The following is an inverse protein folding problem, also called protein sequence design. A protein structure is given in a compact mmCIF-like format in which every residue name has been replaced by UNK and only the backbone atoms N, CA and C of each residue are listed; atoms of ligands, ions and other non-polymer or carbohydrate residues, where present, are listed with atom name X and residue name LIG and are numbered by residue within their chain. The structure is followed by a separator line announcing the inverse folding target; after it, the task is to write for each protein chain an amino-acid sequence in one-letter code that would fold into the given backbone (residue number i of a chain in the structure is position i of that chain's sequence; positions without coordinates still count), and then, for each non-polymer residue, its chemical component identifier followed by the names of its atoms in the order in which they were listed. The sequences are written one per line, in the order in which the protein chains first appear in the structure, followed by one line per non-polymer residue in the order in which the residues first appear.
data_IF_706366018075
#
_entry.id   IF_706366018075
#
_cell.length_a   1.000
_cell.length_b   1.000
_cell.length_c   1.000
_cell.angle_alpha   90.00
_cell.angle_beta   90.00
_cell.angle_gamma   90.00
#
_symmetry.space_group_name_H-M   'P 1'
#
loop_
_entity.id
_entity.type
_entity.pdbx_description
1 polymer ?
#
# COMPACT_ATOMS: atom_id res chain seq x y z
N UNK A 1 13.21 -15.03 17.45
CA UNK A 1 11.76 -15.71 17.61
C UNK A 1 11.25 -14.04 17.68
N UNK A 2 9.96 -14.35 16.92
CA UNK A 2 8.84 -13.01 16.51
C UNK A 2 7.62 -13.60 17.36
N UNK A 3 7.12 -12.82 18.00
CA UNK A 3 5.56 -12.72 17.77
C UNK A 3 4.11 -12.11 17.55
N UNK A 4 3.26 -12.39 16.99
CA UNK A 4 2.35 -11.75 16.49
C UNK A 4 2.09 -10.89 17.19
N UNK A 5 1.40 -9.71 17.36
CA UNK A 5 0.56 -8.53 17.80
C UNK A 5 -0.66 -8.46 17.23
N UNK A 6 -1.91 -9.04 17.99
CA UNK A 6 -3.24 -8.16 17.47
C UNK A 6 -3.38 -7.50 18.44
N UNK A 7 -3.83 -6.28 17.29
CA UNK A 7 -4.85 -5.00 17.48
C UNK A 7 -5.90 -4.79 17.19
N UNK A 8 -6.45 -4.32 18.27
CA UNK A 8 -8.27 -4.34 18.14
C UNK A 8 -8.60 -5.71 18.61
N UNK A 9 -8.68 -6.36 19.11
CA UNK A 9 -8.83 -7.38 19.43
C UNK A 9 -10.25 -7.64 20.50
N UNK A 10 -10.50 -6.50 20.50
CA UNK A 10 -11.34 -6.16 21.59
C UNK A 10 -12.99 -6.02 20.29
N UNK A 11 -12.56 -5.96 19.02
CA UNK A 11 -13.45 -5.25 17.89
C UNK A 11 -14.01 -6.98 17.56
N UNK A 12 -13.16 -8.11 17.81
CA UNK A 12 -13.89 -9.42 17.41
C UNK A 12 -15.50 -9.73 18.30
N UNK A 13 -16.18 -8.38 18.61
CA UNK A 13 -16.99 -9.14 19.31
C UNK A 13 -17.36 -10.29 20.39
N UNK A 14 -18.00 -11.24 19.66
CA UNK A 14 -18.18 -12.32 20.24
C UNK A 14 -17.37 -13.60 19.44
N UNK A 15 -16.29 -13.50 18.62
CA UNK A 15 -15.21 -14.13 17.82
C UNK A 15 -14.06 -14.04 18.93
N UNK A 16 -13.55 -15.41 18.98
CA UNK A 16 -12.30 -15.41 20.01
C UNK A 16 -11.72 -15.50 19.02
N UNK A 17 -10.24 -14.66 19.47
CA UNK A 17 -8.76 -14.62 18.50
C UNK A 17 -8.66 -16.06 17.98
N UNK A 18 -9.10 -17.06 18.30
CA UNK A 18 -8.62 -18.47 17.85
C UNK A 18 -9.71 -19.07 16.55
N UNK A 19 -10.96 -18.23 16.74
CA UNK A 19 -12.00 -18.35 16.01
C UNK A 19 -11.57 -17.43 14.27
N UNK A 20 -11.63 -16.33 15.15
CA UNK A 20 -10.88 -15.44 13.85
C UNK A 20 -9.27 -15.73 13.13
N UNK A 21 -8.47 -16.71 13.75
CA UNK A 21 -7.33 -17.18 13.09
C UNK A 21 -7.73 -18.05 12.61
N UNK A 22 -8.78 -19.40 12.85
CA UNK A 22 -9.21 -20.02 11.95
C UNK A 22 -10.27 -19.58 10.53
N UNK A 23 -10.16 -18.51 10.94
CA UNK A 23 -11.49 -18.09 9.69
C UNK A 23 -10.76 -17.09 8.89
N UNK A 24 -9.43 -16.56 8.84
CA UNK A 24 -8.86 -15.86 8.17
C UNK A 24 -7.88 -16.59 6.89
N UNK A 25 -7.93 -17.74 7.08
CA UNK A 25 -7.26 -18.85 5.94
C UNK A 25 -5.63 -18.86 5.87
N UNK A 26 -4.95 -19.20 5.29
CA UNK A 26 -4.06 -20.40 5.27
C UNK A 26 -2.56 -19.25 5.48
N UNK A 27 -2.78 -17.73 4.97
CA UNK A 27 -1.77 -17.20 4.65
C UNK A 27 -1.27 -16.53 6.27
N UNK A 28 -2.94 -16.11 7.41
CA UNK A 28 -1.88 -15.65 8.78
C UNK A 28 -2.06 -17.02 9.43
N UNK A 29 -2.10 -18.47 8.83
CA UNK A 29 -1.66 -19.75 9.93
C UNK A 29 -0.41 -19.94 9.66
N UNK A 30 0.38 -19.68 8.39
CA UNK A 30 1.37 -20.27 8.04
C UNK A 30 2.05 -18.38 8.52
N UNK A 31 1.64 -17.51 8.88
CA UNK A 31 2.24 -16.52 9.68
C UNK A 31 2.90 -17.16 11.04
N UNK A 32 1.42 -17.57 11.49
CA UNK A 32 1.03 -18.01 13.58
C UNK A 32 2.43 -19.26 13.83
N UNK A 33 2.58 -20.23 12.30
CA UNK A 33 3.45 -21.53 12.76
C UNK A 33 4.89 -20.57 12.67
N UNK A 34 5.43 -19.91 11.69
CA UNK A 34 6.38 -18.80 11.70
C UNK A 34 6.90 -18.24 12.53
N UNK A 35 5.71 -17.94 13.40
CA UNK A 35 5.97 -17.39 15.00
C UNK A 35 6.38 -18.57 15.90
N UNK A 36 5.98 -19.99 15.79
CA UNK A 36 5.59 -20.83 16.72
C UNK A 36 4.65 -20.98 17.77
N UNK A 37 3.37 -20.19 17.09
CA UNK A 37 1.69 -19.82 17.74
C UNK A 37 2.51 -18.97 18.35
N UNK A 38 2.97 -18.20 18.66
CA UNK A 38 2.91 -17.26 20.08
C UNK A 38 2.27 -16.03 19.34
N UNK A 39 1.04 -15.46 20.02
CA UNK A 39 0.45 -14.34 19.54
C UNK A 39 -0.06 -13.57 21.02
N UNK A 40 -0.10 -12.39 21.01
CA UNK A 40 -0.62 -11.38 22.25
C UNK A 40 -1.70 -10.76 21.80
N UNK A 41 -3.14 -10.31 22.27
CA UNK A 41 -3.61 -9.67 21.58
C UNK A 41 -4.22 -8.56 22.63
N UNK A 42 -4.17 -7.82 21.90
CA UNK A 42 -4.07 -5.88 22.48
C UNK A 42 -5.76 -5.23 22.65
N UNK A 43 -6.33 -4.75 23.62
CA UNK A 43 -7.33 -4.30 23.50
C UNK A 43 -7.10 -3.08 23.58
N UNK A 44 -7.31 -2.02 22.81
CA UNK A 44 -7.04 -0.87 22.63
C UNK A 44 -8.54 -0.06 22.89
N UNK A 45 -9.84 -0.60 23.22
CA UNK A 45 -10.57 0.24 23.93
C UNK A 45 -10.56 0.39 25.47
N UNK A 46 -9.53 -0.70 26.08
CA UNK A 46 -9.23 -0.70 27.22
C UNK A 46 -7.51 0.00 27.74
N UNK A 47 -7.76 1.52 27.54
CA UNK A 47 -6.58 2.12 27.90
C UNK A 47 -5.74 2.30 29.10
N UNK A 48 -6.78 2.24 30.36
CA UNK A 48 -6.44 2.28 31.55
C UNK A 48 -6.11 1.23 32.72
N UNK A 49 -5.77 -0.31 31.44
CA UNK A 49 -5.23 -1.55 31.92
C UNK A 49 -3.90 -1.38 31.41
N UNK A 50 -3.00 -1.02 32.43
CA UNK A 50 -1.73 -1.41 32.36
C UNK A 50 -1.01 -2.67 32.77
N UNK A 51 -1.94 -3.73 32.95
CA UNK A 51 -1.51 -5.07 32.68
C UNK A 51 -1.36 -5.85 31.55
N UNK A 52 -2.33 -5.58 30.24
CA UNK A 52 -2.19 -6.00 29.59
C UNK A 52 -0.53 -5.66 29.13
N UNK A 53 0.21 -4.55 29.26
CA UNK A 53 1.22 -4.01 28.87
C UNK A 53 1.77 -4.54 29.44
N UNK A 54 2.10 -5.14 30.43
CA UNK A 54 3.07 -5.74 31.37
C UNK A 54 3.02 -7.11 30.65
N UNK A 55 2.16 -7.83 30.81
CA UNK A 55 2.24 -9.21 30.26
C UNK A 55 2.69 -9.19 28.38
N UNK A 56 2.47 -8.25 27.75
CA UNK A 56 3.35 -7.77 26.61
C UNK A 56 4.66 -7.88 26.87
N UNK A 57 5.33 -7.10 27.39
CA UNK A 57 6.71 -6.91 28.29
C UNK A 57 7.28 -8.36 28.32
N UNK A 58 6.43 -8.79 28.97
CA UNK A 58 7.25 -10.08 29.96
C UNK A 58 6.95 -11.42 28.59
N UNK A 59 6.14 -11.25 27.88
CA UNK A 59 6.57 -12.23 26.78
C UNK A 59 8.01 -11.48 25.77
N UNK A 60 7.93 -10.46 25.76
CA UNK A 60 9.37 -10.15 25.23
C UNK A 60 10.55 -9.89 25.67
N UNK A 61 10.36 -10.01 27.13
CA UNK A 61 11.85 -10.65 27.96
C UNK A 61 11.76 -12.14 27.79
N UNK A 62 10.60 -12.63 27.54
CA UNK A 62 10.78 -14.55 27.57
C UNK A 62 11.52 -14.40 26.12
N UNK A 63 11.05 -14.14 25.10
CA UNK A 63 11.36 -14.09 23.74
C UNK A 63 12.58 -13.79 23.42
N UNK A 64 13.11 -13.06 24.18
CA UNK A 64 14.57 -12.42 24.34
C UNK A 64 15.28 -13.37 25.01
N UNK A 65 15.83 -14.06 25.73
CA UNK A 65 15.84 -14.97 26.71
C UNK A 65 16.03 -16.27 26.17
N UNK A 66 15.26 -16.50 25.22
CA UNK A 66 15.09 -18.16 24.28
C UNK A 66 15.57 -18.16 23.22
N UNK A 67 16.49 -16.38 22.81
CA UNK A 67 16.99 -16.14 21.61
C UNK A 67 18.34 -16.07 22.15
N UNK A 68 18.78 -16.78 23.38
CA UNK A 68 19.97 -16.03 24.30
C UNK A 68 20.76 -14.65 23.97
N UNK A 69 19.40 -13.89 24.60
CA UNK A 69 19.88 -12.78 23.92
C UNK A 69 20.36 -12.02 22.74
N UNK A 70 20.26 -12.90 22.02
CA UNK A 70 20.82 -12.20 20.48
C UNK A 70 19.18 -11.49 19.43
N UNK A 71 19.77 -10.12 19.06
CA UNK A 71 18.99 -9.48 18.31
C UNK A 71 18.77 -9.91 17.12
N UNK A 72 17.64 -9.77 16.61
CA UNK A 72 17.02 -9.92 14.91
C UNK A 72 18.42 -8.86 14.55
N UNK A 73 19.47 -9.62 14.06
CA UNK A 73 20.13 -8.91 12.81
C UNK A 73 19.82 -9.15 11.01
N UNK A 74 19.68 -8.44 10.28
CA UNK A 74 19.37 -8.27 8.84
C UNK A 74 20.78 -8.25 8.46
N UNK A 75 20.78 -9.29 7.74
CA UNK A 75 21.71 -9.55 6.55
C UNK A 75 21.80 -8.18 5.87
N UNK A 76 23.42 -8.02 5.88
CA UNK A 76 23.80 -6.37 5.36
C UNK A 76 23.74 -6.81 3.54
N UNK A 77 23.51 -8.24 3.16
CA UNK A 77 23.56 -8.25 2.09
C UNK A 77 21.76 -7.96 1.54
N UNK A 78 21.14 -8.66 2.66
CA UNK A 78 19.46 -8.58 2.13
C UNK A 78 19.26 -7.51 2.21
N UNK A 79 19.42 -6.83 3.41
CA UNK A 79 19.44 -4.99 3.26
C UNK A 79 19.90 -4.49 2.03
N UNK A 80 20.96 -4.55 1.43
CA UNK A 80 21.16 -4.02 0.18
C UNK A 80 20.54 -4.30 -1.12
N UNK A 81 20.28 -5.76 -1.11
CA UNK A 81 19.25 -5.97 -2.22
C UNK A 81 17.70 -5.54 -2.21
N UNK A 82 17.46 -5.46 -0.73
CA UNK A 82 15.87 -4.44 -0.36
C UNK A 82 16.43 -3.19 -1.49
N UNK A 83 17.24 -2.38 -1.16
CA UNK A 83 17.61 -1.00 -1.38
C UNK A 83 17.68 -0.95 -3.07
N UNK A 84 18.60 -1.78 -3.50
CA UNK A 84 18.76 -1.47 -5.16
C UNK A 84 17.57 -2.15 -5.64
N UNK A 85 16.69 -3.48 -5.29
CA UNK A 85 15.53 -3.05 -5.95
C UNK A 85 14.44 -2.37 -5.91
N UNK A 86 13.90 -1.41 -4.73
CA UNK A 86 13.64 -0.20 -4.08
C UNK A 86 13.81 0.88 -5.34
N UNK A 87 15.39 0.98 -5.78
CA UNK A 87 16.19 2.16 -6.65
C UNK A 87 15.46 2.01 -8.36
N UNK A 88 15.61 0.47 -8.43
CA UNK A 88 15.43 0.38 -9.76
C UNK A 88 14.16 0.52 -9.78
N UNK A 89 13.04 0.24 -9.32
CA UNK A 89 11.68 0.77 -8.88
C UNK A 89 10.78 1.88 -9.42
N UNK A 90 11.91 2.54 -8.65
CA UNK A 90 11.68 4.04 -8.30
C UNK A 90 11.71 4.80 -10.15
N UNK A 91 13.45 4.20 -10.42
CA UNK A 91 13.87 4.50 -11.79
C UNK A 91 12.76 4.31 -12.69
N UNK A 92 11.75 2.99 -12.97
CA UNK A 92 11.16 2.51 -14.04
C UNK A 92 10.54 2.84 -13.65
N UNK A 93 9.60 4.00 -12.92
CA UNK A 93 8.37 4.54 -12.42
C UNK A 93 8.74 5.72 -12.92
N UNK A 94 9.66 6.04 -12.73
CA UNK A 94 10.24 7.59 -13.66
C UNK A 94 10.85 7.77 -14.20
N UNK A 95 11.09 7.15 -15.32
CA UNK A 95 10.89 6.75 -16.72
C UNK A 95 10.05 6.37 -17.49
N UNK A 96 8.85 5.66 -16.80
CA UNK A 96 7.41 5.43 -17.13
C UNK A 96 6.63 6.85 -17.26
N UNK A 97 6.71 7.62 -16.39
CA UNK A 97 6.57 8.81 -16.41
C UNK A 97 6.71 10.16 -17.08
N UNK A 98 7.90 9.88 -17.49
CA UNK A 98 8.49 10.89 -18.33
C UNK A 98 8.07 10.68 -19.39
N UNK A 99 7.75 9.14 -20.36
CA UNK A 99 7.78 9.36 -21.66
C UNK A 99 5.76 9.26 -21.69
N UNK A 100 5.20 8.87 -20.43
CA UNK A 100 3.18 9.54 -20.34
C UNK A 100 3.56 10.96 -20.79
N UNK A 101 4.41 11.69 -20.28
CA UNK A 101 4.50 12.92 -20.12
C UNK A 101 4.92 13.52 -21.67
N UNK A 102 6.04 13.21 -22.53
CA UNK A 102 6.42 13.74 -23.31
C UNK A 102 4.88 12.79 -24.92
N UNK A 103 4.77 11.84 -24.52
CA UNK A 103 3.26 11.49 -25.58
C UNK A 103 1.88 12.53 -25.41
N UNK A 104 1.90 13.19 -23.75
CA UNK A 104 0.89 14.01 -23.77
C UNK A 104 1.11 15.37 -24.32
N UNK A 105 1.98 15.67 -24.55
CA UNK A 105 3.02 17.23 -24.90
C UNK A 105 2.56 17.15 -26.33
N UNK A 106 3.39 15.97 -27.30
CA UNK A 106 3.19 15.43 -28.37
C UNK A 106 1.20 15.46 -29.30
N UNK A 107 0.71 14.42 -28.50
CA UNK A 107 -0.77 15.28 -28.81
C UNK A 107 -1.01 16.29 -28.85
N UNK A 108 -0.65 17.02 -27.38
CA UNK A 108 -1.03 18.62 -27.56
C UNK A 108 -0.94 19.29 -28.59
N UNK A 109 0.87 19.08 -28.88
CA UNK A 109 0.91 19.94 -29.61
C UNK A 109 0.43 19.54 -31.37
N UNK A 110 -0.03 18.47 -31.16
CA UNK A 110 -0.69 17.88 -33.06
C UNK A 110 -1.86 18.71 -33.42
N UNK A 111 -3.01 18.43 -31.91
CA UNK A 111 -4.08 19.26 -31.67
C UNK A 111 -4.04 20.76 -32.18
N UNK A 112 -2.90 21.20 -31.65
CA UNK A 112 -2.65 23.06 -31.87
C UNK A 112 -2.44 23.49 -33.33
N UNK A 113 -2.32 22.67 -34.22
CA UNK A 113 -1.81 22.39 -35.59
C UNK A 113 -2.52 22.23 -36.76
N UNK A 114 -3.77 21.85 -36.63
CA UNK A 114 -5.04 21.85 -37.45
C UNK A 114 -5.60 23.29 -37.73
N UNK A 115 -5.83 23.29 -39.76
CA UNK A 115 -5.83 24.65 -40.21
C UNK A 115 -7.65 25.02 -39.51
N UNK A 116 -7.92 26.09 -38.95
CA UNK A 116 -8.99 26.96 -39.57
C UNK A 116 -8.52 28.13 -39.71
N UNK A 117 -8.48 28.96 -41.04
CA UNK A 117 -8.70 29.82 -41.65
C UNK A 117 -10.05 30.14 -41.60
N UNK A 118 -10.75 30.98 -40.89
CA UNK A 118 -11.88 31.12 -40.87
C UNK A 118 -12.30 32.29 -41.94
N UNK A 119 -13.13 31.25 -42.80
CA UNK A 119 -13.85 32.26 -43.87
C UNK A 119 -14.15 33.31 -43.94
N UNK A 120 -13.99 34.59 -44.62
CA UNK A 120 -14.22 36.56 -44.37
C UNK A 120 -15.54 36.11 -44.21
N UNK A 121 -16.26 37.18 -43.46
CA UNK A 121 -17.64 37.48 -43.53
C UNK A 121 -17.62 38.64 -44.88
N UNK A 122 -18.45 37.52 -45.73
CA UNK A 122 -18.45 38.76 -46.90
C UNK A 122 -20.24 37.94 -47.23
N UNK A 123 -21.25 38.71 -45.94
CA UNK A 123 -22.41 38.93 -46.38
C UNK A 123 -23.16 40.01 -47.57
N UNK A 124 -22.48 39.64 -48.57
CA UNK A 124 -23.33 40.89 -49.74
C UNK A 124 -24.74 40.45 -49.92
N UNK A 125 -25.21 41.01 -50.00
CA UNK A 125 -26.59 41.04 -49.93
C UNK A 125 -27.71 40.25 -50.65
N UNK A 126 -28.83 39.50 -50.44
CA UNK A 126 -30.07 39.14 -51.36
C UNK A 126 -29.61 37.90 -52.80
N UNK A 127 -30.25 36.54 -52.55
CA UNK A 127 -31.01 36.70 -53.22
C UNK A 127 -32.18 35.35 -53.00
N UNK A 128 -33.81 35.45 -52.78
CA UNK A 128 -34.93 35.03 -53.04
C UNK A 128 -35.00 33.76 -53.53
N UNK A 129 -36.04 32.88 -53.19
CA UNK A 129 -37.00 32.46 -54.31
C UNK A 129 -36.76 30.86 -53.91
N UNK A 130 -37.21 30.62 -52.52
CA UNK A 130 -38.56 29.80 -52.75
C UNK A 130 -38.81 28.24 -52.78
N UNK A 131 -39.46 27.85 -52.45
CA UNK A 131 -40.13 26.30 -52.01
C UNK A 131 -40.95 26.46 -53.82
N UNK A 132 -40.62 25.07 -54.58
CA UNK A 132 -41.70 23.83 -54.73
C UNK A 132 -40.99 22.46 -53.98
#
# INVERSE_FOLDING_TARGET
MDTVLFTYGDTLLDTSIEQHIKSEGKDLQWLLDKCGNRYHVLNNQNRSDDTQIKELLEKIEETVAQNNSCHFELDRKFLQDMKEKRRAEEERAKERMKMIKKQRENIRSQMNKGPFAAPGDHHSTALQIQVC
#
